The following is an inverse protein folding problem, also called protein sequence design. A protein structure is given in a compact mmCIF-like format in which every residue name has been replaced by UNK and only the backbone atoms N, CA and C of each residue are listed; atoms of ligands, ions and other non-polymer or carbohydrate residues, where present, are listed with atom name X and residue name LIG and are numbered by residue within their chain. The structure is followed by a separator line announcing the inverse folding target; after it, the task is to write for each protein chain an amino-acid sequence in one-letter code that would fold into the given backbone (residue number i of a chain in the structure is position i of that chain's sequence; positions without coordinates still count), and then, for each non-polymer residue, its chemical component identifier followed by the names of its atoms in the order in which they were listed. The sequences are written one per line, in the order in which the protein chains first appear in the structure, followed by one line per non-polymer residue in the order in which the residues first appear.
data_IF_565410566244
#
_entry.id   IF_565410566244
#
_cell.length_a   1.000
_cell.length_b   1.000
_cell.length_c   1.000
_cell.angle_alpha   90.00
_cell.angle_beta   90.00
_cell.angle_gamma   90.00
#
_symmetry.space_group_name_H-M   'P 1'
#
loop_
_entity.id
_entity.type
_entity.pdbx_description
1 polymer ?
#
# COMPACT_ATOMS: atom_id res chain seq x y z
N UNK A 1 -13.25 9.56 1.79
CA UNK A 1 -12.95 8.77 1.02
C UNK A 1 -11.02 8.91 0.70
N UNK A 2 -10.40 8.72 1.16
CA UNK A 2 -8.25 9.09 1.34
C UNK A 2 -7.90 8.20 0.35
N UNK A 3 -8.44 7.97 -0.64
CA UNK A 3 -7.23 7.19 -1.98
C UNK A 3 -5.67 7.70 -1.89
N UNK A 4 -4.89 7.72 -1.43
CA UNK A 4 -3.79 8.26 -1.29
C UNK A 4 -2.83 7.22 -2.20
N UNK A 5 -2.41 8.35 -3.19
CA UNK A 5 -1.26 7.34 -4.40
C UNK A 5 -0.25 7.36 -4.56
N UNK A 6 0.88 6.17 -4.78
CA UNK A 6 1.88 6.11 -3.95
C UNK A 6 3.14 6.95 -4.36
N UNK A 7 2.85 8.19 -3.66
CA UNK A 7 4.37 8.77 -3.25
C UNK A 7 4.79 8.28 -2.36
N UNK A 8 6.19 8.22 -1.95
CA UNK A 8 6.42 7.60 -1.01
C UNK A 8 5.88 8.65 0.48
N UNK A 9 5.30 9.23 0.48
CA UNK A 9 4.07 9.60 1.72
C UNK A 9 3.92 8.78 3.11
N UNK A 10 4.54 8.79 4.17
CA UNK A 10 4.50 7.82 5.29
C UNK A 10 2.51 7.78 5.57
N UNK A 11 2.40 6.43 5.73
CA UNK A 11 0.71 6.48 6.47
C UNK A 11 0.94 7.33 7.17
N UNK A 12 -0.16 8.07 7.59
CA UNK A 12 -0.15 9.71 8.53
C UNK A 12 0.42 10.63 8.40
N UNK A 13 0.99 11.10 6.80
CA UNK A 13 1.80 12.33 6.73
C UNK A 13 1.02 13.56 6.58
N UNK A 14 -0.55 13.13 6.38
CA UNK A 14 -0.94 14.02 6.31
C UNK A 14 -2.08 14.59 7.93
N UNK A 15 -1.85 13.40 8.89
CA UNK A 15 -3.01 13.18 9.71
C UNK A 15 -2.79 14.51 10.96
N UNK A 16 -2.83 15.08 11.97
CA UNK A 16 -2.51 15.82 13.72
C UNK A 16 -2.42 14.21 14.40
N UNK A 17 -1.60 14.05 15.41
CA UNK A 17 -1.36 13.39 16.36
C UNK A 17 -2.50 12.95 17.09
N UNK A 18 -3.71 13.57 17.55
CA UNK A 18 -4.85 13.68 18.12
C UNK A 18 -5.67 12.54 16.98
N UNK A 19 -5.63 12.73 15.96
CA UNK A 19 -6.53 11.77 14.62
C UNK A 19 -5.54 10.19 14.64
N UNK A 20 -4.60 10.17 15.35
CA UNK A 20 -4.15 8.29 15.08
C UNK A 20 -4.67 8.07 16.59
N UNK A 21 -4.90 8.95 17.79
CA UNK A 21 -5.27 8.59 18.91
C UNK A 21 -6.38 8.05 18.72
N UNK A 22 -7.40 8.92 18.07
CA UNK A 22 -8.63 8.76 18.35
C UNK A 22 -9.19 7.40 17.21
N UNK A 23 -8.29 6.64 16.84
CA UNK A 23 -8.41 4.92 16.23
C UNK A 23 -8.58 5.18 14.53
N UNK A 24 -8.61 6.40 13.99
CA UNK A 24 -9.21 6.33 12.49
C UNK A 24 -7.92 5.66 11.64
N UNK A 25 -8.07 4.57 11.08
CA UNK A 25 -7.34 4.09 10.34
C UNK A 25 -7.39 4.46 8.57
N UNK A 26 -6.22 4.62 8.47
CA UNK A 26 -5.98 5.06 6.93
C UNK A 26 -6.49 3.66 6.01
N UNK A 27 -7.61 4.24 5.02
CA UNK A 27 -7.65 3.16 3.90
C UNK A 27 -6.37 2.75 3.11
N UNK A 28 -6.26 1.41 3.29
CA UNK A 28 -5.25 0.80 2.69
C UNK A 28 -6.08 0.20 1.39
N UNK A 29 -5.26 0.47 -0.13
CA UNK A 29 -6.16 0.41 -1.42
C UNK A 29 -5.50 -0.97 -1.64
N UNK A 30 -6.28 -2.18 -1.53
CA UNK A 30 -6.07 -3.63 -1.76
C UNK A 30 -5.15 -4.03 -2.99
N UNK A 31 -5.71 -3.50 -4.32
CA UNK A 31 -4.50 -3.56 -5.41
C UNK A 31 -3.31 -2.90 -5.62
N UNK A 32 -3.08 -2.40 -5.02
CA UNK A 32 -1.43 -1.64 -4.91
C UNK A 32 -0.63 -2.08 -3.67
N UNK A 33 -1.02 -3.09 -2.58
CA UNK A 33 -0.60 -3.49 -1.88
C UNK A 33 -0.36 -4.90 -1.35
N UNK A 34 0.97 -5.54 -1.33
CA UNK A 34 1.16 -6.94 -1.58
C UNK A 34 -0.19 -7.13 -0.30
N UNK A 35 -0.80 -8.46 -0.11
CA UNK A 35 -1.81 -8.87 0.79
C UNK A 35 -1.28 -9.28 2.33
N UNK A 36 -0.19 -9.47 2.06
CA UNK A 36 0.79 -10.28 3.28
C UNK A 36 1.25 -8.62 3.79
N UNK A 37 1.46 -7.62 3.30
CA UNK A 37 1.55 -6.39 4.12
C UNK A 37 0.47 -5.92 4.72
N UNK A 38 -0.35 -5.95 3.62
CA UNK A 38 -1.70 -5.57 4.46
C UNK A 38 -2.35 -6.54 5.35
N UNK A 39 -2.22 -7.47 5.99
CA UNK A 39 -2.68 -8.47 7.15
C UNK A 39 -1.30 -7.86 7.84
N UNK A 40 0.14 -7.22 7.63
CA UNK A 40 0.77 -7.37 8.76
C UNK A 40 0.31 -5.56 9.21
N UNK A 41 0.06 -4.81 8.31
CA UNK A 41 -0.55 -3.50 8.81
C UNK A 41 -1.77 -3.57 9.94
N UNK A 42 -2.78 -4.52 9.34
CA UNK A 42 -3.89 -4.82 10.25
C UNK A 42 -3.81 -5.22 11.73
N UNK A 43 -2.58 -6.46 11.56
CA UNK A 43 -2.39 -6.98 13.31
C UNK A 43 -1.39 -5.70 13.71
N UNK A 44 -0.93 -5.06 13.17
CA UNK A 44 -0.11 -4.04 14.32
C UNK A 44 -1.00 -2.45 14.39
N UNK A 45 -2.32 -2.82 14.14
CA UNK A 45 -3.60 -2.56 14.93
C UNK A 45 -4.38 -2.91 15.57
N UNK A 46 -3.99 -4.19 16.26
CA UNK A 46 -4.77 -4.93 17.62
C UNK A 46 -3.99 -3.84 18.43
N UNK A 47 -4.83 -3.87 19.99
CA UNK A 47 -4.60 -3.23 20.38
C UNK A 47 -3.46 -4.24 21.34
N UNK A 48 -3.35 -5.35 21.27
CA UNK A 48 -2.09 -5.99 21.81
C UNK A 48 -1.48 -6.75 20.69
N UNK A 49 -0.79 -5.81 20.00
CA UNK A 49 -0.40 -6.84 19.11
C UNK A 49 1.20 -7.38 18.85
N UNK A 50 1.07 -8.75 18.45
CA UNK A 50 2.25 -9.76 18.51
C UNK A 50 3.54 -9.57 17.72
N UNK A 51 3.85 -8.49 17.88
CA UNK A 51 4.87 -7.88 17.21
C UNK A 51 6.02 -8.84 16.33
N UNK A 52 6.74 -9.56 17.61
CA UNK A 52 7.57 -10.13 17.44
C UNK A 52 7.44 -11.66 16.53
N UNK A 53 6.53 -12.13 16.59
CA UNK A 53 6.22 -13.32 16.01
C UNK A 53 5.58 -12.65 14.34
N UNK A 54 5.19 -11.83 14.43
CA UNK A 54 4.29 -11.10 13.04
C UNK A 54 5.90 -10.83 11.88
N UNK A 55 7.09 -10.24 13.03
CA UNK A 55 8.18 -9.68 12.18
C UNK A 55 8.72 -11.13 11.98
N UNK A 56 8.86 -11.88 12.55
CA UNK A 56 9.41 -13.61 12.62
C UNK A 56 9.10 -14.32 11.08
N UNK A 57 8.07 -14.39 11.22
CA UNK A 57 6.66 -15.21 10.76
C UNK A 57 7.22 -14.30 9.09
N UNK A 58 7.12 -13.20 8.91
CA UNK A 58 7.37 -12.13 7.73
C UNK A 58 8.92 -12.52 7.06
N UNK A 59 9.84 -12.02 8.07
CA UNK A 59 11.07 -12.59 7.63
C UNK A 59 11.27 -14.03 7.00
N UNK A 60 10.61 -15.09 7.65
CA UNK A 60 10.82 -16.81 7.40
C UNK A 60 10.14 -16.49 5.79
N UNK A 61 9.05 -15.96 5.78
CA UNK A 61 8.38 -16.21 4.15
C UNK A 61 9.69 -15.15 3.30
N UNK A 62 9.62 -14.06 3.57
CA UNK A 62 10.80 -13.32 2.66
C UNK A 62 11.70 -14.14 2.37
N UNK A 63 12.78 -14.44 3.16
CA UNK A 63 14.07 -15.39 2.91
C UNK A 63 13.90 -16.80 2.47
N UNK A 64 12.82 -17.78 2.89
CA UNK A 64 11.99 -18.60 2.69
C UNK A 64 12.28 -18.85 0.90
N UNK A 65 11.97 -18.01 0.11
CA UNK A 65 11.93 -17.66 -0.90
C UNK A 65 10.52 -18.50 -1.50
N UNK A 66 9.05 -18.47 -0.50
CA UNK A 66 7.59 -18.39 -0.52
C UNK A 66 7.30 -17.97 -1.79
N UNK A 67 6.91 -18.82 -2.85
CA UNK A 67 6.26 -18.66 -4.00
C UNK A 67 5.13 -17.59 -3.89
N UNK A 68 4.05 -17.81 -3.09
CA UNK A 68 2.92 -17.16 -2.56
C UNK A 68 2.88 -16.17 -2.28
N UNK A 69 4.40 -15.54 -1.35
CA UNK A 69 4.47 -14.37 -0.59
C UNK A 69 5.05 -13.84 -1.68
N UNK A 70 5.85 -14.00 -2.62
CA UNK A 70 7.04 -13.39 -3.85
C UNK A 70 5.59 -12.74 -5.18
N UNK A 71 4.28 -13.81 -5.02
CA UNK A 71 4.00 -13.62 -6.22
C UNK A 71 2.92 -12.42 -5.59
N UNK A 72 2.27 -12.20 -4.36
CA UNK A 72 1.37 -11.18 -4.11
C UNK A 72 2.57 -9.99 -3.96
N UNK A 73 3.81 -10.03 -4.30
CA UNK A 73 4.32 -8.64 -4.45
C UNK A 73 4.41 -8.25 -5.92
N UNK A 74 4.80 -9.14 -6.91
CA UNK A 74 4.52 -9.44 -8.23
C UNK A 74 3.48 -8.23 -8.52
N UNK A 75 2.37 -9.12 -8.45
CA UNK A 75 0.67 -8.56 -8.49
C UNK A 75 0.55 -7.24 -8.07
N UNK A 76 0.75 -6.80 -6.91
CA UNK A 76 0.88 -5.35 -6.81
C UNK A 76 1.69 -4.40 -7.14
N UNK A 77 3.03 -5.07 -8.13
CA UNK A 77 3.80 -4.51 -8.79
C UNK A 77 3.12 -4.14 -10.04
N UNK A 78 2.53 -5.17 -11.10
CA UNK A 78 1.82 -5.18 -12.39
C UNK A 78 0.58 -3.78 -11.93
N UNK A 79 0.07 -3.86 -10.87
CA UNK A 79 -1.04 -3.16 -10.86
C UNK A 79 -0.64 -1.50 -10.95
N UNK A 80 0.76 -1.41 -9.74
CA UNK A 80 0.84 -0.28 -9.62
C UNK A 80 1.52 0.50 -11.21
N UNK A 81 1.80 -0.52 -12.01
CA UNK A 81 2.38 -0.34 -13.53
C UNK A 81 1.59 0.08 -14.43
N UNK A 82 -0.17 -0.29 -13.94
CA UNK A 82 -1.42 -0.30 -15.18
C UNK A 82 -1.52 0.92 -14.58
N UNK A 83 -2.06 1.35 -13.72
CA UNK A 83 -2.41 2.79 -12.82
C UNK A 83 -1.47 3.78 -13.54
N UNK A 84 0.37 3.87 -13.41
CA UNK A 84 1.41 4.79 -13.84
C UNK A 84 0.58 5.13 -15.24
N UNK A 85 0.43 4.06 -16.27
CA UNK A 85 -0.29 3.90 -17.58
C UNK A 85 -0.86 4.54 -18.00
N UNK A 86 -2.53 4.36 -16.93
CA UNK A 86 -3.51 5.22 -17.42
C UNK A 86 -3.30 6.32 -16.57
N UNK A 87 -2.27 6.71 -15.90
CA UNK A 87 -2.24 8.23 -15.69
C UNK A 87 -1.44 9.53 -16.79
N UNK A 88 -0.50 8.58 -17.11
CA UNK A 88 0.26 8.79 -18.65
C UNK A 88 -0.86 9.21 -19.07
N UNK A 89 -1.42 8.79 -19.99
CA UNK A 89 -2.89 8.50 -21.17
C UNK A 89 -2.98 10.03 -20.80
N UNK A 90 -4.29 9.78 -19.52
CA UNK A 90 -5.13 10.96 -18.90
C UNK A 90 -4.35 12.15 -19.00
N UNK A 91 -3.34 12.32 -18.77
CA UNK A 91 -2.20 13.65 -19.09
C UNK A 91 -2.36 13.94 -20.57
N UNK A 92 -1.78 13.13 -21.72
CA UNK A 92 -1.43 12.82 -22.46
C UNK A 92 -2.53 13.69 -23.15
N UNK A 93 -3.95 13.04 -22.91
CA UNK A 93 -5.22 13.54 -23.60
C UNK A 93 -5.73 15.01 -23.26
N UNK A 94 -5.40 15.16 -21.70
CA UNK A 94 -5.39 16.10 -21.79
C UNK A 94 -4.60 17.56 -22.23
N UNK A 95 -3.48 16.91 -22.32
CA UNK A 95 -2.70 18.17 -22.98
C UNK A 95 -2.58 18.29 -24.20
N UNK A 96 -3.09 17.14 -25.22
CA UNK A 96 -3.35 17.56 -26.81
C UNK A 96 -4.62 18.10 -26.79
N UNK A 97 -5.54 17.73 -25.67
CA UNK A 97 -7.01 18.81 -25.98
C UNK A 97 -6.54 20.33 -25.86
N UNK A 98 -5.86 20.69 -24.90
CA UNK A 98 -5.06 22.15 -24.82
C UNK A 98 -4.44 22.51 -25.43
N UNK A 99 -3.79 21.96 -26.20
CA UNK A 99 -3.11 22.64 -27.35
C UNK A 99 -3.73 22.77 -29.47
N UNK A 100 -4.82 22.32 -29.15
CA UNK A 100 -6.17 21.93 -30.23
C UNK A 100 -7.36 22.74 -30.29
#
# INVERSE_FOLDING_TARGET
MVILPPTRRQLFADREHDDICKEIRPEIYEPEAPKCYIDLIRRCWDPNPEIEEMIFSFQESYYGNDHEFKEQFREAEKYRKIILRKIMILIISHLYISVA
#
